data_IF_917560186264
#
_entry.id   IF_917560186264
#
_cell.length_a   1.000
_cell.length_b   1.000
_cell.length_c   1.000
_cell.angle_alpha   90.00
_cell.angle_beta   90.00
_cell.angle_gamma   90.00
#
_symmetry.space_group_name_H-M   'P 1'
#
loop_
_entity.id
_entity.type
_entity.pdbx_description
1 polymer ?
#
# COMPACT_ATOMS: atom_id res chain seq x y z
N UNK A 1 30.84 -0.59 2.07
CA UNK A 1 29.61 -1.06 1.93
C UNK A 1 28.90 -0.93 2.91
N UNK A 2 27.13 -0.35 2.76
CA UNK A 2 26.50 -0.96 3.71
C UNK A 2 25.48 -1.99 3.24
N UNK A 3 25.54 -3.43 3.59
CA UNK A 3 24.67 -4.36 3.96
C UNK A 3 23.19 -3.71 4.13
N UNK A 4 22.23 -3.51 3.61
CA UNK A 4 21.00 -3.58 3.83
C UNK A 4 20.46 -4.61 3.90
N UNK A 5 20.47 -4.27 5.60
CA UNK A 5 19.54 -5.22 6.09
C UNK A 5 18.23 -5.22 6.36
N UNK A 6 17.78 -6.22 5.50
CA UNK A 6 16.36 -6.38 5.47
C UNK A 6 15.59 -6.88 6.72
N UNK A 7 14.77 -6.82 7.42
CA UNK A 7 13.89 -7.12 8.40
C UNK A 7 13.03 -7.90 7.52
N UNK A 8 12.45 -8.68 7.45
CA UNK A 8 10.99 -9.15 6.51
C UNK A 8 9.32 -9.50 7.38
N UNK A 9 10.36 -9.23 8.63
CA UNK A 9 8.91 -9.11 9.74
C UNK A 9 8.29 -7.83 9.77
N UNK A 10 9.79 -6.91 9.42
CA UNK A 10 8.82 -5.53 9.47
C UNK A 10 8.44 -4.79 8.28
N UNK A 11 9.08 -5.38 7.37
CA UNK A 11 8.39 -5.48 6.08
C UNK A 11 6.88 -6.17 5.67
N UNK A 12 6.57 -7.10 6.45
CA UNK A 12 5.38 -7.95 6.27
C UNK A 12 4.48 -6.92 7.00
N UNK A 13 4.51 -6.61 8.47
CA UNK A 13 3.60 -5.65 9.10
C UNK A 13 3.60 -4.58 8.29
N UNK A 14 4.37 -3.30 7.53
CA UNK A 14 4.42 -2.61 6.54
C UNK A 14 3.25 -2.73 6.02
N UNK A 15 3.49 -3.75 5.13
CA UNK A 15 2.16 -4.60 4.16
C UNK A 15 0.81 -4.91 4.74
N UNK A 16 1.16 -5.03 5.93
CA UNK A 16 -0.52 -5.31 6.69
C UNK A 16 -0.99 -4.34 7.53
N UNK A 17 -0.57 -2.94 7.58
CA UNK A 17 -0.40 -1.88 7.54
C UNK A 17 -1.29 -1.00 6.47
N UNK A 18 -0.60 -1.02 5.64
CA UNK A 18 -0.78 -0.75 4.18
C UNK A 18 -2.32 -0.98 3.71
N UNK A 19 -2.59 -2.72 3.98
CA UNK A 19 -3.93 -3.30 3.29
C UNK A 19 -4.71 -2.81 4.22
N UNK A 20 -4.25 -2.45 5.47
CA UNK A 20 -5.74 -2.28 6.18
C UNK A 20 -6.01 -0.80 6.45
N UNK A 21 -5.39 0.44 6.08
CA UNK A 21 -4.93 1.89 5.56
C UNK A 21 -5.96 1.49 3.97
N UNK A 22 -5.83 0.89 3.46
CA UNK A 22 -6.56 1.09 2.01
C UNK A 22 -8.01 0.63 1.86
N UNK A 23 -8.24 -0.51 3.25
CA UNK A 23 -9.69 -1.06 3.61
C UNK A 23 -10.23 -0.37 3.94
N UNK A 24 -10.04 0.76 4.61
CA UNK A 24 -10.83 2.12 5.63
C UNK A 24 -10.76 3.21 4.74
N UNK A 25 -10.19 2.93 3.30
CA UNK A 25 -10.42 4.42 2.87
C UNK A 25 -11.78 4.59 1.86
N UNK A 26 -12.39 5.24 2.51
CA UNK A 26 -13.85 5.05 1.89
C UNK A 26 -14.31 6.43 0.71
N UNK A 27 -14.64 6.09 -0.79
CA UNK A 27 -15.33 7.36 -1.03
C UNK A 27 -16.28 8.48 -0.47
N UNK A 28 -16.20 9.85 -0.28
CA UNK A 28 -17.39 10.30 0.41
C UNK A 28 -18.13 10.50 -0.71
N UNK A 29 -19.41 10.60 -0.44
CA UNK A 29 -20.75 10.52 -1.02
C UNK A 29 -21.61 11.79 -0.58
N UNK A 30 -22.00 12.66 -1.51
CA UNK A 30 -22.68 13.75 -1.84
C UNK A 30 -24.20 13.62 -0.62
N UNK A 31 -23.67 14.32 0.12
CA UNK A 31 -25.44 14.84 0.94
C UNK A 31 -26.23 15.36 0.09
N UNK A 32 -27.67 15.27 0.30
CA UNK A 32 -28.24 16.60 -1.12
C UNK A 32 -28.35 17.73 -0.21
N UNK A 33 -28.21 18.89 -1.05
CA UNK A 33 -28.56 20.23 -0.37
C UNK A 33 -29.63 21.07 -1.39
N UNK A 34 -30.12 21.71 -0.87
CA UNK A 34 -31.20 22.66 -1.51
C UNK A 34 -30.59 23.68 -2.34
N UNK A 35 -29.31 24.39 -2.21
CA UNK A 35 -28.62 25.25 -2.47
C UNK A 35 -27.41 24.57 -4.32
N UNK A 36 -27.79 24.93 -5.04
CA UNK A 36 -27.55 24.25 -6.46
C UNK A 36 -26.03 24.75 -6.35
N UNK A 37 -25.55 26.08 -6.57
CA UNK A 37 -24.35 26.06 -6.42
C UNK A 37 -23.38 25.59 -5.00
N UNK A 38 -23.78 25.53 -4.20
CA UNK A 38 -23.42 24.70 -2.86
C UNK A 38 -22.82 23.16 -3.30
N UNK A 39 -24.17 22.82 -3.59
CA UNK A 39 -24.28 21.06 -4.10
C UNK A 39 -23.37 21.02 -5.16
N UNK A 40 -22.92 21.48 -6.43
CA UNK A 40 -22.63 21.75 -7.48
C UNK A 40 -20.28 21.87 -6.81
N UNK A 41 -20.78 22.40 -6.12
CA UNK A 41 -19.00 22.68 -5.67
C UNK A 41 -19.04 21.47 -4.23
N UNK A 42 -20.05 20.83 -3.97
CA UNK A 42 -19.41 19.95 -2.69
C UNK A 42 -19.42 18.89 -4.08
N UNK A 43 -19.84 18.62 -4.59
CA UNK A 43 -19.89 17.30 -5.45
C UNK A 43 -18.49 17.39 -6.05
N UNK A 44 -17.82 18.27 -6.82
CA UNK A 44 -16.76 18.57 -7.30
C UNK A 44 -15.76 18.72 -6.47
N UNK A 45 -15.96 19.23 -5.02
CA UNK A 45 -15.07 18.81 -3.90
C UNK A 45 -14.98 17.34 -3.16
N UNK A 46 -15.70 17.19 -3.58
CA UNK A 46 -16.15 14.98 -3.04
C UNK A 46 -15.16 14.43 -4.33
N UNK A 47 -15.42 14.77 -5.67
CA UNK A 47 -14.81 13.80 -6.56
C UNK A 47 -13.31 14.30 -7.04
N UNK A 48 -12.73 15.40 -6.83
CA UNK A 48 -11.51 15.49 -6.36
C UNK A 48 -10.67 14.61 -4.73
N UNK A 49 -11.83 14.34 -4.15
CA UNK A 49 -11.48 14.05 -2.95
C UNK A 49 -11.32 12.42 -2.85
N UNK A 50 -12.34 11.94 -3.69
CA UNK A 50 -12.61 10.38 -4.17
C UNK A 50 -11.25 10.29 -5.29
N UNK A 51 -10.70 11.63 -5.98
CA UNK A 51 -9.82 10.98 -7.28
C UNK A 51 -8.09 10.54 -6.38
N UNK A 52 -8.06 11.76 -5.37
CA UNK A 52 -6.51 11.48 -4.63
C UNK A 52 -6.80 10.02 -3.65
N UNK A 53 -7.63 10.18 -3.25
CA UNK A 53 -8.23 8.73 -1.94
C UNK A 53 -7.58 7.40 -3.32
N UNK A 54 -7.89 7.33 -4.17
CA UNK A 54 -8.15 6.46 -5.32
C UNK A 54 -6.05 6.36 -5.61
N UNK A 55 -5.65 7.38 -5.87
CA UNK A 55 -4.13 7.27 -6.13
C UNK A 55 -3.42 6.72 -4.82
N UNK A 56 -4.03 7.52 -3.56
CA UNK A 56 -2.92 6.82 -2.71
C UNK A 56 -3.54 5.17 -2.55
N UNK A 57 -4.19 4.43 -2.59
CA UNK A 57 -4.84 3.14 -2.67
C UNK A 57 -3.91 2.24 -3.47
N UNK A 58 -3.68 3.04 -4.73
CA UNK A 58 -2.93 2.60 -5.77
C UNK A 58 -1.60 2.48 -5.81
N UNK A 59 -0.82 3.52 -4.70
CA UNK A 59 0.28 3.79 -4.76
C UNK A 59 0.56 2.67 -3.45
N UNK A 60 -0.15 2.87 -2.56
CA UNK A 60 0.08 2.09 -1.34
C UNK A 60 0.05 0.04 -1.76
N UNK A 61 -0.71 0.22 -2.52
CA UNK A 61 -0.66 -1.25 -3.55
C UNK A 61 0.16 -1.71 -4.23
N UNK A 62 0.76 -0.86 -4.60
CA UNK A 62 2.44 -0.96 -5.54
C UNK A 62 3.22 -1.09 -3.91
N UNK A 63 3.73 -0.42 -3.40
CA UNK A 63 4.09 -0.76 -2.39
C UNK A 63 4.54 -2.08 -1.84
N UNK A 64 2.98 -2.07 -1.19
CA UNK A 64 2.68 -3.64 -0.51
C UNK A 64 3.26 -5.06 -1.63
N UNK A 65 3.19 -4.62 -3.16
CA UNK A 65 3.42 -5.50 -3.91
C UNK A 65 4.98 -5.93 -4.10
N UNK A 66 5.69 -4.61 -4.45
CA UNK A 66 7.42 -4.49 -4.59
C UNK A 66 7.42 -5.20 -3.24
N UNK A 67 7.82 -4.50 -1.84
CA UNK A 67 7.58 -5.17 -0.30
C UNK A 67 7.64 -6.76 -0.53
N UNK A 68 6.90 -7.39 -0.86
CA UNK A 68 6.42 -8.60 -1.16
C UNK A 68 7.17 -9.78 -2.08
N UNK A 69 7.29 -8.88 -3.22
CA UNK A 69 8.51 -9.21 -3.81
C UNK A 69 9.88 -9.75 -3.32
N UNK A 70 10.20 -8.52 -3.09
CA UNK A 70 11.70 -8.60 -1.98
C UNK A 70 11.96 -9.19 -0.91
N UNK A 71 10.88 -9.17 -0.15
CA UNK A 71 10.53 -10.24 0.74
C UNK A 71 11.00 -11.76 0.07
N UNK A 72 10.05 -12.09 -0.56
CA UNK A 72 10.26 -13.49 -1.27
C UNK A 72 11.87 -13.94 -2.07
N UNK A 73 12.51 -12.76 -2.49
CA UNK A 73 13.42 -12.65 -3.33
C UNK A 73 14.46 -13.10 -2.17
N UNK A 74 14.34 -12.25 -0.79
CA UNK A 74 15.55 -12.76 0.16
C UNK A 74 15.85 -13.64 0.99
N UNK A 75 14.17 -14.15 0.84
CA UNK A 75 13.90 -15.57 1.70
C UNK A 75 14.28 -16.84 0.32
N UNK A 76 14.25 -16.74 -0.89
CA UNK A 76 14.76 -17.25 -1.86
C UNK A 76 16.19 -17.42 -1.64
N UNK A 77 16.55 -16.36 -1.60
CA UNK A 77 18.47 -16.29 -1.58
C UNK A 77 18.78 -16.45 -0.09
N UNK A 78 18.38 -16.73 0.97
CA UNK A 78 18.50 -17.39 2.13
C UNK A 78 18.85 -18.68 2.47
N UNK A 79 17.56 -19.42 1.79
CA UNK A 79 17.24 -20.49 1.76
C UNK A 79 17.89 -20.96 0.39
N UNK A 80 18.55 -20.89 -0.23
CA UNK A 80 19.32 -21.23 -1.06
C UNK A 80 21.26 -21.07 -0.92
N UNK A 81 21.98 -20.11 -0.08
CA UNK A 81 22.29 -20.05 0.58
C UNK A 81 22.62 -21.28 1.76
N UNK A 82 21.79 -21.99 2.43
CA UNK A 82 21.20 -22.74 3.25
C UNK A 82 21.81 -23.71 2.63
N UNK A 83 20.90 -24.13 1.67
CA UNK A 83 21.58 -25.46 0.68
C UNK A 83 22.87 -25.73 0.48
N UNK A 84 23.45 -24.65 0.30
CA UNK A 84 25.00 -24.74 -0.38
C UNK A 84 26.02 -24.93 1.12
N UNK A 85 25.55 -24.28 2.04
CA UNK A 85 26.57 -24.53 3.14
C UNK A 85 26.28 -25.63 3.83
N UNK A 86 25.01 -26.44 3.75
CA UNK A 86 24.82 -28.18 4.02
C UNK A 86 25.10 -29.14 3.30
N UNK A 87 25.49 -28.70 1.59
CA UNK A 87 25.99 -29.52 0.70
C UNK A 87 27.78 -29.42 1.15
N UNK A 88 28.62 -28.82 1.77
CA UNK A 88 29.66 -28.99 1.93
C UNK A 88 30.32 -29.30 3.28
#
# INVERSE_FOLDING_TARGET
MSLLHFDANIARELVRQTDHLTATIHPASAVTSNDDDFATALVDAIDRTNTQTRHLADYLQRVAENSSRVIAHAENHDAGLGHTLEAF
#
